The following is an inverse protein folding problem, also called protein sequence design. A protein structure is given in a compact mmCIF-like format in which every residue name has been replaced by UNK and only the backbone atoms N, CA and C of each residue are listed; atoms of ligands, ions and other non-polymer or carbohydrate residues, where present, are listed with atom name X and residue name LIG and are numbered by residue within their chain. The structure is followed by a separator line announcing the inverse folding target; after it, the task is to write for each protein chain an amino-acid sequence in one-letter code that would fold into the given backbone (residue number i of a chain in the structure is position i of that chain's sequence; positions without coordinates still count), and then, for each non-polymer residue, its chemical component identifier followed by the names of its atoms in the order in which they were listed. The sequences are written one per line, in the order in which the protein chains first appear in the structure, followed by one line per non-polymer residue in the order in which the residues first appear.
data_IF_131747415340
#
_entry.id   IF_131747415340
#
_cell.length_a   1.000
_cell.length_b   1.000
_cell.length_c   1.000
_cell.angle_alpha   90.00
_cell.angle_beta   90.00
_cell.angle_gamma   90.00
#
_symmetry.space_group_name_H-M   'P 1'
#
loop_
_entity.id
_entity.type
_entity.pdbx_description
1 polymer ?
#
# COMPACT_ATOMS: atom_id res chain seq x y z
N UNK A 1 9.68 -0.10 10.51
CA UNK A 1 10.81 -1.96 9.92
C UNK A 1 10.07 -2.29 8.73
N UNK A 2 10.84 -3.78 8.60
CA UNK A 2 10.98 -4.29 7.40
C UNK A 2 11.74 -3.90 6.47
N UNK A 3 13.37 -3.76 7.19
CA UNK A 3 14.63 -3.91 6.86
C UNK A 3 15.09 -5.11 6.98
N UNK A 4 16.08 -5.27 5.90
CA UNK A 4 16.98 -6.73 5.83
C UNK A 4 18.18 -5.67 5.54
N UNK A 5 19.39 -6.49 5.63
CA UNK A 5 20.64 -6.20 5.04
C UNK A 5 21.21 -6.46 3.95
N UNK A 6 21.41 -5.51 2.78
CA UNK A 6 21.58 -5.65 1.57
C UNK A 6 22.28 -6.64 1.05
N UNK A 7 23.63 -6.98 2.08
CA UNK A 7 24.65 -8.29 1.72
C UNK A 7 23.52 -9.84 2.32
N UNK A 8 22.87 -9.33 3.22
CA UNK A 8 22.11 -10.87 3.12
C UNK A 8 21.41 -11.36 2.15
N UNK A 9 20.26 -10.07 1.72
CA UNK A 9 19.57 -10.04 0.36
C UNK A 9 20.24 -10.66 -0.70
N UNK A 10 21.68 -10.19 -1.15
CA UNK A 10 22.45 -10.67 -2.12
C UNK A 10 22.94 -11.80 -2.27
N UNK A 11 23.38 -12.39 -0.55
CA UNK A 11 23.64 -14.23 -0.53
C UNK A 11 22.41 -14.68 -0.41
N UNK A 12 21.77 -14.45 0.01
CA UNK A 12 20.12 -15.33 -0.02
C UNK A 12 20.00 -15.21 -1.55
N UNK A 13 19.81 -14.24 -2.82
CA UNK A 13 19.62 -14.34 -4.34
C UNK A 13 20.55 -15.14 -5.03
N UNK A 14 21.91 -15.20 -4.47
CA UNK A 14 23.14 -16.16 -4.88
C UNK A 14 22.37 -17.93 -4.70
N UNK A 15 21.86 -18.16 -3.51
CA UNK A 15 21.69 -19.52 -3.47
C UNK A 15 20.49 -19.34 -3.22
N UNK A 16 19.64 -18.96 -4.13
CA UNK A 16 18.58 -19.02 -5.50
C UNK A 16 18.96 -19.20 -6.00
N UNK A 17 20.29 -19.00 -6.77
CA UNK A 17 20.13 -19.17 -8.19
C UNK A 17 19.89 -18.26 -8.58
N UNK A 18 19.87 -17.03 -8.25
CA UNK A 18 19.23 -15.51 -8.92
C UNK A 18 20.35 -14.71 -8.39
N UNK A 19 21.52 -14.26 -9.16
CA UNK A 19 22.65 -13.67 -8.62
C UNK A 19 22.35 -12.46 -9.64
N UNK A 20 22.52 -11.55 -8.48
CA UNK A 20 22.29 -9.82 -8.74
C UNK A 20 23.59 -9.09 -8.05
N UNK A 21 24.06 -8.24 -9.04
CA UNK A 21 25.07 -7.09 -8.48
C UNK A 21 24.40 -5.84 -7.87
N UNK A 22 24.80 -5.60 -6.54
CA UNK A 22 24.52 -4.45 -5.56
C UNK A 22 23.92 -3.09 -6.77
N UNK A 23 24.87 -3.04 -7.68
CA UNK A 23 24.33 -2.04 -8.68
C UNK A 23 23.63 -2.48 -9.44
N UNK A 24 23.02 -3.10 -9.86
CA UNK A 24 21.98 -3.64 -10.27
C UNK A 24 20.74 -3.81 -9.38
N UNK A 25 20.43 -4.23 -8.34
CA UNK A 25 19.59 -3.90 -7.20
C UNK A 25 19.68 -2.03 -7.02
N UNK A 26 20.75 -1.40 -6.97
CA UNK A 26 19.97 -0.44 -6.79
C UNK A 26 19.49 0.31 -8.40
N UNK A 27 19.92 0.29 -9.48
CA UNK A 27 19.33 0.54 -10.30
C UNK A 27 17.59 0.13 -10.34
N UNK A 28 17.35 -1.53 -9.61
CA UNK A 28 15.84 -1.79 -9.90
C UNK A 28 15.32 -0.65 -8.72
N UNK A 29 16.08 0.01 -7.33
CA UNK A 29 15.18 0.51 -6.29
C UNK A 29 15.04 2.48 -7.40
N UNK A 30 15.98 2.55 -7.59
CA UNK A 30 16.04 4.18 -8.47
C UNK A 30 14.99 4.22 -9.63
N UNK A 31 14.79 2.92 -10.30
CA UNK A 31 14.32 2.71 -11.73
C UNK A 31 12.44 2.47 -11.67
N UNK A 32 12.66 1.91 -10.25
CA UNK A 32 11.46 1.08 -10.48
C UNK A 32 9.92 2.17 -10.33
N UNK A 33 9.02 2.59 -11.09
CA UNK A 33 7.99 3.10 -11.58
C UNK A 33 7.29 3.69 -10.22
N UNK A 34 7.00 2.65 -9.17
CA UNK A 34 6.11 2.56 -8.04
C UNK A 34 7.12 3.00 -6.54
N UNK A 35 8.14 3.08 -6.96
CA UNK A 35 8.51 3.29 -5.66
C UNK A 35 8.83 2.10 -4.86
N UNK A 36 8.77 1.20 -4.79
CA UNK A 36 8.23 -0.15 -4.12
C UNK A 36 9.01 -0.57 -3.25
N UNK A 37 10.44 -0.16 -3.85
CA UNK A 37 11.71 -0.92 -2.72
C UNK A 37 12.58 0.98 -1.93
N UNK A 38 12.80 0.76 -0.94
CA UNK A 38 13.99 1.72 -0.56
C UNK A 38 14.99 1.33 0.30
N UNK A 39 16.59 2.21 0.05
CA UNK A 39 17.32 2.22 0.41
C UNK A 39 16.91 3.02 2.09
N UNK A 40 17.82 2.83 3.43
CA UNK A 40 18.19 3.38 4.59
C UNK A 40 18.92 4.37 4.00
N UNK A 41 19.33 5.50 4.77
CA UNK A 41 20.22 6.45 4.64
C UNK A 41 21.89 6.09 4.52
N UNK A 42 21.90 5.07 5.07
CA UNK A 42 23.66 4.31 4.67
C UNK A 42 23.56 3.37 3.51
N UNK A 43 22.33 2.83 2.67
CA UNK A 43 22.43 2.13 1.63
C UNK A 43 22.58 0.89 2.14
N UNK A 44 23.02 0.73 3.33
CA UNK A 44 22.97 -0.62 3.73
C UNK A 44 21.57 -1.88 4.50
N UNK A 45 20.67 -1.11 4.22
CA UNK A 45 19.56 -1.67 4.39
C UNK A 45 18.74 -1.54 3.08
N UNK A 46 17.42 -2.67 2.99
CA UNK A 46 16.63 -2.48 1.57
C UNK A 46 15.14 -2.73 2.41
N UNK A 47 14.17 -2.13 2.28
CA UNK A 47 13.04 -2.87 2.20
C UNK A 47 11.86 -2.54 1.29
N UNK A 48 10.27 -3.54 1.61
CA UNK A 48 9.64 -3.02 0.72
C UNK A 48 8.75 -2.08 0.98
N UNK A 49 8.35 -1.26 0.44
CA UNK A 49 7.74 -0.07 0.79
C UNK A 49 5.84 0.27 1.13
N UNK A 50 5.49 -0.98 0.63
CA UNK A 50 4.09 -1.81 0.91
C UNK A 50 4.11 -2.97 0.14
N UNK A 51 2.82 -3.55 0.76
CA UNK A 51 2.46 -4.51 -0.04
C UNK A 51 2.80 -6.23 1.26
N UNK A 52 3.10 -5.88 2.36
CA UNK A 52 3.65 -6.67 2.85
C UNK A 52 2.03 -7.82 3.40
N UNK A 53 2.44 -9.09 3.63
CA UNK A 53 1.97 -10.26 4.03
C UNK A 53 2.54 -10.87 5.23
N UNK A 54 3.46 -10.95 5.48
CA UNK A 54 4.02 -11.41 6.80
C UNK A 54 4.42 -10.27 8.00
N UNK A 55 4.01 -10.61 9.50
CA UNK A 55 3.69 -9.32 10.44
C UNK A 55 5.44 -8.61 10.32
N UNK A 56 5.18 -7.51 9.99
CA UNK A 56 6.28 -6.89 10.23
C UNK A 56 5.53 -5.47 10.97
N UNK A 57 6.26 -4.78 11.90
CA UNK A 57 6.27 -3.75 12.60
C UNK A 57 7.10 -2.23 11.20
N UNK A 58 5.60 -1.96 10.83
CA UNK A 58 6.57 -0.97 9.45
C UNK A 58 6.81 0.27 10.12
N UNK A 59 6.34 0.18 11.41
CA UNK A 59 7.00 1.61 11.96
C UNK A 59 6.45 2.97 11.38
N UNK A 60 5.05 2.92 11.63
CA UNK A 60 4.43 4.24 10.38
C UNK A 60 3.60 4.91 11.91
N UNK A 61 3.65 5.84 11.90
CA UNK A 61 3.26 6.66 13.20
C UNK A 61 2.32 6.99 12.47
N UNK A 62 1.15 6.88 12.90
CA UNK A 62 -0.04 8.12 12.40
C UNK A 62 -0.20 9.20 11.80
N UNK A 63 -0.85 9.28 10.73
CA UNK A 63 -1.10 10.51 10.21
C UNK A 63 -2.04 11.28 10.06
N UNK A 64 -2.66 12.61 9.94
CA UNK A 64 -3.83 12.75 9.43
C UNK A 64 -4.17 12.99 8.52
N UNK A 65 -4.92 11.71 8.08
CA UNK A 65 -5.37 11.92 5.94
C UNK A 65 -5.87 13.17 5.67
N UNK A 66 -5.86 13.46 4.19
CA UNK A 66 -6.53 14.04 3.46
C UNK A 66 -8.42 14.01 3.89
N UNK A 67 -8.83 15.10 3.15
CA UNK A 67 -10.57 14.66 4.13
C UNK A 67 -11.07 13.36 3.20
N UNK A 68 -10.50 13.38 1.73
CA UNK A 68 -11.14 12.29 1.14
C UNK A 68 -9.83 11.45 0.09
N UNK A 69 -9.91 10.42 0.38
CA UNK A 69 -9.29 9.34 0.00
C UNK A 69 -10.18 8.28 -1.45
N UNK A 70 -9.63 7.24 -1.96
CA UNK A 70 -9.82 6.53 -2.87
C UNK A 70 -10.05 4.92 -2.67
N UNK A 71 -10.55 3.66 -2.80
CA UNK A 71 -10.40 2.94 -3.32
C UNK A 71 -11.16 2.34 -4.69
N UNK A 72 -10.07 2.24 -5.29
CA UNK A 72 -10.30 1.63 -6.27
C UNK A 72 -10.42 0.00 -6.35
N UNK A 73 -11.71 -0.68 -7.07
CA UNK A 73 -11.88 -2.64 -6.93
C UNK A 73 -12.68 -3.11 -8.26
N UNK A 74 -12.64 -4.02 -8.52
CA UNK A 74 -13.64 -4.48 -9.77
C UNK A 74 -14.92 -4.56 -8.91
N UNK A 75 -15.80 -4.23 -10.55
CA UNK A 75 -17.76 -4.07 -10.43
C UNK A 75 -17.93 -5.90 -9.09
N UNK A 76 -17.32 -6.79 -9.33
CA UNK A 76 -17.42 -8.06 -8.63
C UNK A 76 -17.63 -7.98 -6.73
N UNK A 77 -16.61 -6.69 -6.49
CA UNK A 77 -16.64 -7.12 -5.13
C UNK A 77 -17.61 -5.81 -4.70
N UNK A 78 -18.26 -4.95 -5.37
CA UNK A 78 -18.96 -4.04 -4.76
C UNK A 78 -20.04 -4.31 -4.43
N UNK A 79 -20.52 -5.30 -4.40
CA UNK A 79 -21.88 -5.59 -3.18
C UNK A 79 -21.12 -6.31 -1.99
N UNK A 80 -20.10 -6.89 -1.73
CA UNK A 80 -19.47 -7.26 -0.64
C UNK A 80 -18.80 -6.15 -0.05
N UNK A 81 -18.43 -4.89 -0.67
CA UNK A 81 -17.76 -3.78 0.35
C UNK A 81 -19.00 -2.96 0.54
N UNK A 82 -19.88 -3.16 -0.18
CA UNK A 82 -21.17 -1.81 0.61
C UNK A 82 -21.82 -2.95 1.51
N UNK A 83 -21.64 -4.02 1.47
CA UNK A 83 -22.27 -4.84 3.30
C UNK A 83 -21.03 -4.74 4.44
N UNK A 84 -20.08 -5.48 4.33
CA UNK A 84 -18.82 -4.96 5.08
C UNK A 84 -17.86 -3.84 4.97
N UNK A 85 -17.79 -2.84 4.40
CA UNK A 85 -16.92 -1.88 3.79
C UNK A 85 -15.85 -2.91 3.25
N UNK A 86 -14.77 -2.10 3.80
CA UNK A 86 -13.06 -2.04 2.93
C UNK A 86 -12.27 -3.28 3.77
N UNK A 87 -11.92 -4.14 3.83
CA UNK A 87 -11.10 -5.31 4.86
C UNK A 87 -10.26 -5.22 3.80
N UNK A 88 -8.56 -5.71 4.97
CA UNK A 88 -6.88 -5.73 4.16
C UNK A 88 -7.44 -7.17 3.57
N UNK A 89 -8.04 -7.99 3.81
CA UNK A 89 -8.08 -9.08 2.71
C UNK A 89 -6.64 -10.20 3.27
N UNK A 90 -5.99 -10.21 2.61
CA UNK A 90 -4.66 -11.03 2.66
C UNK A 90 -3.68 -10.28 2.84
N UNK A 91 -3.50 -8.63 2.91
CA UNK A 91 -3.01 -7.56 3.17
C UNK A 91 -2.79 -7.23 4.39
N UNK A 92 -1.93 -6.50 5.33
CA UNK A 92 -1.78 -5.70 6.52
C UNK A 92 -2.75 -4.91 6.56
N UNK A 93 -3.30 -4.00 5.40
CA UNK A 93 -4.15 -2.98 5.37
C UNK A 93 -4.63 -2.76 4.66
N UNK A 94 -5.94 -2.24 4.21
CA UNK A 94 -6.49 -1.57 3.12
C UNK A 94 -5.60 -0.21 2.34
N UNK A 95 -5.33 -0.54 1.18
CA UNK A 95 -4.39 0.47 0.77
C UNK A 95 -5.70 1.34 -0.06
N UNK A 96 -5.88 3.02 0.28
CA UNK A 96 -5.90 4.24 -0.48
C UNK A 96 -5.53 5.15 -1.33
N UNK A 97 -5.91 5.33 -2.00
CA UNK A 97 -5.60 6.56 -3.22
C UNK A 97 -5.96 8.06 -2.70
N UNK A 98 -4.79 8.54 -2.89
CA UNK A 98 -5.65 10.34 -2.09
C UNK A 98 -5.92 10.56 -3.69
N UNK A 99 -5.75 10.17 -4.87
CA UNK A 99 -6.07 10.85 -6.34
C UNK A 99 -6.83 9.35 -6.64
N UNK A 100 -8.38 9.96 -7.31
CA UNK A 100 -9.26 9.55 -8.16
C UNK A 100 -8.46 8.16 -9.10
N UNK A 101 -7.85 9.19 -10.08
CA UNK A 101 -7.34 8.66 -11.34
C UNK A 101 -5.99 7.21 -10.90
N UNK A 102 -5.41 7.55 -9.73
CA UNK A 102 -4.47 6.43 -8.94
C UNK A 102 -5.33 5.29 -8.76
N UNK A 103 -6.70 5.31 -8.17
CA UNK A 103 -7.51 4.49 -7.58
C UNK A 103 -8.31 3.55 -9.01
N UNK A 104 -8.50 4.68 -9.92
CA UNK A 104 -9.02 4.00 -11.47
C UNK A 104 -7.98 2.69 -11.90
N UNK A 105 -7.05 3.39 -11.83
CA UNK A 105 -5.95 2.66 -12.51
C UNK A 105 -5.82 1.11 -11.69
N UNK A 106 -5.67 1.19 -10.34
CA UNK A 106 -6.17 0.28 -9.49
C UNK A 106 -6.73 -0.85 -9.53
N UNK A 107 -8.35 -0.37 -9.48
CA UNK A 107 -9.71 -1.09 -10.02
C UNK A 107 -9.70 -1.62 -11.42
N UNK A 108 -9.13 -1.25 -12.25
CA UNK A 108 -8.49 -1.53 -13.83
C UNK A 108 -7.96 -3.44 -13.53
N UNK A 109 -7.14 -3.82 -12.60
CA UNK A 109 -6.69 -4.80 -13.18
C UNK A 109 -7.49 -6.04 -12.47
N UNK A 110 -8.77 -5.34 -11.82
CA UNK A 110 -9.88 -6.21 -11.11
C UNK A 110 -10.86 -6.35 -11.91
N UNK A 111 -10.91 -6.16 -13.13
CA UNK A 111 -11.83 -6.31 -13.97
C UNK A 111 -12.45 -4.56 -14.77
N UNK A 112 -13.39 -4.63 -14.20
CA UNK A 112 -14.41 -3.24 -14.61
C UNK A 112 -14.11 -2.14 -13.54
N UNK A 113 -13.17 -1.18 -13.41
CA UNK A 113 -13.10 -0.48 -12.70
C UNK A 113 -14.08 0.15 -11.87
N UNK A 114 -14.59 0.03 -10.59
CA UNK A 114 -15.18 0.75 -9.36
C UNK A 114 -14.44 1.79 -8.48
N UNK A 115 -14.91 2.79 -8.28
CA UNK A 115 -14.31 3.42 -6.90
C UNK A 115 -15.29 3.92 -5.98
N UNK A 116 -14.13 3.44 -4.78
CA UNK A 116 -15.36 4.46 -3.80
C UNK A 116 -14.75 5.54 -3.22
N UNK A 117 -15.13 6.73 -2.71
CA UNK A 117 -14.88 7.85 -1.68
C UNK A 117 -15.04 7.27 -0.52
N UNK A 118 -14.23 7.33 0.00
CA UNK A 118 -13.61 7.69 1.60
C UNK A 118 -13.63 8.55 2.43
N UNK A 119 -14.75 8.99 2.87
CA UNK A 119 -14.63 10.24 3.93
C UNK A 119 -13.70 9.61 5.26
N UNK A 120 -12.57 9.95 5.31
CA UNK A 120 -11.27 9.61 6.15
C UNK A 120 -11.23 11.17 7.03
N UNK A 121 -11.97 12.26 6.66
CA UNK A 121 -12.12 13.16 7.83
C UNK A 121 -13.00 12.49 9.10
N UNK A 122 -13.99 12.27 8.57
CA UNK A 122 -15.07 11.96 9.53
C UNK A 122 -14.10 10.78 10.60
N UNK A 123 -13.76 9.79 9.57
CA UNK A 123 -13.26 8.53 10.14
C UNK A 123 -11.86 8.81 11.39
N UNK A 124 -11.45 9.81 10.80
CA UNK A 124 -10.04 10.74 11.69
C UNK A 124 -10.75 10.79 12.95
N UNK A 125 -11.74 11.70 12.46
CA UNK A 125 -12.39 12.39 14.20
C UNK A 125 -12.84 11.62 15.21
N UNK A 126 -13.30 10.19 14.11
CA UNK A 126 -14.11 9.00 15.12
C UNK A 126 -12.76 7.73 15.41
N UNK A 127 -11.71 8.83 15.56
CA UNK A 127 -10.11 7.75 15.95
C UNK A 127 -9.51 6.51 15.37
N UNK A 128 -10.21 6.62 13.78
CA UNK A 128 -9.32 5.89 12.88
C UNK A 128 -8.25 5.83 12.83
N UNK A 129 -6.97 5.01 12.90
CA UNK A 129 -5.93 5.25 12.85
C UNK A 129 -5.39 5.15 11.17
N UNK A 130 -5.06 6.32 10.72
CA UNK A 130 -4.52 6.36 9.07
C UNK A 130 -2.51 6.66 9.30
N UNK A 131 -2.50 5.49 7.88
CA UNK A 131 -1.04 5.94 8.13
C UNK A 131 -0.23 6.29 6.41
N UNK A 132 0.46 6.90 6.02
CA UNK A 132 1.14 7.05 4.95
C UNK A 132 2.41 6.90 4.46
N UNK A 133 2.62 5.75 3.34
CA UNK A 133 3.42 5.09 3.44
C UNK A 133 4.75 6.24 2.92
N UNK A 134 6.31 6.22 2.24
CA UNK A 134 6.71 6.85 1.77
C UNK A 134 6.46 6.89 -0.04
N UNK A 135 6.04 6.38 -0.55
CA UNK A 135 5.57 6.41 -1.72
C UNK A 135 4.20 7.29 -1.41
N UNK A 136 3.59 8.17 -0.91
CA UNK A 136 2.01 8.70 -0.80
C UNK A 136 0.82 7.67 -0.86
N UNK A 137 1.01 6.29 -0.52
CA UNK A 137 -0.34 5.33 -0.52
C UNK A 137 -0.59 5.24 0.82
N UNK A 138 -1.87 5.63 1.37
CA UNK A 138 -2.55 5.96 2.52
C UNK A 138 -3.12 4.15 2.44
N UNK A 139 -2.71 3.75 4.35
CA UNK A 139 -2.93 2.57 4.58
C UNK A 139 -3.84 2.71 6.51
N UNK A 140 -4.88 1.95 6.24
CA UNK A 140 -6.16 2.10 7.46
C UNK A 140 -6.17 0.29 7.16
N UNK A 141 -6.57 -0.09 8.72
CA UNK A 141 -7.19 -1.28 9.12
C UNK A 141 -7.77 -1.74 8.03
N UNK A 142 -9.48 -1.43 8.29
CA UNK A 142 -10.66 -1.11 7.90
C UNK A 142 -11.24 0.12 7.69
N UNK A 143 -12.16 -0.14 6.50
CA UNK A 143 -13.16 1.30 6.23
C UNK A 143 -14.64 0.97 6.37
N UNK A 144 -15.80 0.87 7.65
CA UNK A 144 -16.83 0.99 7.82
C UNK A 144 -17.84 1.13 6.68
N UNK A 145 -18.77 0.16 6.02
CA UNK A 145 -19.93 0.69 4.98
C UNK A 145 -20.06 2.46 5.15
N UNK A 146 -20.60 3.05 6.21
CA UNK A 146 -21.02 4.38 6.08
C UNK A 146 -20.25 5.47 5.92
N UNK A 147 -19.02 4.80 6.00
CA UNK A 147 -17.47 6.06 4.99
C UNK A 147 -17.48 6.02 3.31
N UNK A 148 -18.13 5.15 2.90
CA UNK A 148 -17.79 4.99 1.66
C UNK A 148 -19.16 5.36 1.15
N UNK A 149 -18.78 6.23 -0.23
CA UNK A 149 -19.99 6.01 -1.12
C UNK A 149 -19.28 5.81 -2.76
N UNK A 150 -20.01 5.17 -3.20
CA UNK A 150 -19.65 4.70 -4.88
C UNK A 150 -19.87 5.60 -5.57
N UNK A 151 -18.73 5.94 -6.62
CA UNK A 151 -18.51 6.64 -7.58
C UNK A 151 -18.26 5.75 -9.08
N UNK A 152 -19.14 6.24 -10.01
CA UNK A 152 -18.80 5.68 -11.42
C UNK A 152 -17.90 6.19 -12.08
#
# INVERSE_FOLDING_TARGET
GGWVSVEELLAACAAHQFTITRSELAEVVASNDKQRFSFDPTGKLIRANQGHSVKIDLQLEPQIPPAILYHGTGKTSVTAILDKGLLKMSRHHVHLSQYLETARKVGRRHGYPVVFVVDAASMHEADFRFYCSDNGVWLIDSVPPEYLTLIE
#
